data_IF_050187560880
#
_entry.id   IF_050187560880
#
_cell.length_a   1.000
_cell.length_b   1.000
_cell.length_c   1.000
_cell.angle_alpha   90.00
_cell.angle_beta   90.00
_cell.angle_gamma   90.00
#
_symmetry.space_group_name_H-M   'P 1'
#
loop_
_entity.id
_entity.type
_entity.pdbx_description
1 polymer ?
#
# COMPACT_ATOMS: atom_id res chain seq x y z
N UNK A 1 74.27 -94.01 19.79
CA UNK A 1 73.33 -92.88 21.32
C UNK A 1 73.80 -91.59 20.97
N UNK A 2 74.92 -91.15 20.36
CA UNK A 2 75.09 -89.79 20.16
C UNK A 2 74.35 -88.93 18.80
N UNK A 3 73.80 -90.11 17.47
CA UNK A 3 73.28 -89.57 16.83
C UNK A 3 71.53 -89.33 16.80
N UNK A 4 71.14 -89.81 18.09
CA UNK A 4 70.31 -89.72 18.07
C UNK A 4 69.98 -88.42 18.54
N UNK A 5 70.76 -88.16 19.74
CA UNK A 5 70.79 -86.82 20.41
C UNK A 5 70.99 -85.77 19.76
N UNK A 6 71.71 -85.83 18.54
CA UNK A 6 71.62 -84.60 17.96
C UNK A 6 70.78 -84.40 17.09
N UNK A 7 70.06 -85.44 16.33
CA UNK A 7 68.46 -85.15 15.82
C UNK A 7 67.90 -84.59 16.41
N UNK A 8 67.27 -85.02 17.84
CA UNK A 8 66.78 -84.57 18.73
C UNK A 8 66.82 -82.52 18.77
N UNK A 9 68.12 -82.74 19.08
CA UNK A 9 68.90 -80.89 19.20
C UNK A 9 68.34 -80.49 18.19
N UNK A 10 68.69 -80.86 16.66
CA UNK A 10 68.19 -79.97 15.44
C UNK A 10 66.58 -80.16 15.10
N UNK A 11 66.22 -80.76 15.92
CA UNK A 11 64.29 -80.88 15.79
C UNK A 11 63.86 -79.60 16.75
N UNK A 12 64.61 -79.64 18.13
CA UNK A 12 64.25 -79.01 19.18
C UNK A 12 64.48 -77.33 18.26
N UNK A 13 65.70 -77.20 18.18
CA UNK A 13 66.07 -76.08 17.04
C UNK A 13 65.21 -75.35 15.60
N UNK A 14 65.11 -76.60 15.26
CA UNK A 14 63.46 -76.35 14.37
C UNK A 14 62.48 -75.76 15.16
N UNK A 15 62.05 -76.14 15.96
CA UNK A 15 60.90 -76.06 16.43
C UNK A 15 60.67 -74.97 17.19
N UNK A 16 61.97 -74.13 17.74
CA UNK A 16 62.05 -72.37 18.18
C UNK A 16 61.95 -71.69 17.38
N UNK A 17 62.66 -71.93 16.45
CA UNK A 17 62.02 -71.30 14.97
C UNK A 17 60.79 -71.30 14.89
N UNK A 18 60.32 -72.34 14.44
CA UNK A 18 59.00 -72.44 13.86
C UNK A 18 57.93 -71.63 15.27
N UNK A 19 58.05 -71.68 16.47
CA UNK A 19 57.66 -70.93 17.66
C UNK A 19 57.33 -69.99 17.52
N UNK A 20 59.22 -69.16 17.13
CA UNK A 20 59.51 -67.46 16.93
C UNK A 20 58.43 -67.03 15.67
N UNK A 21 58.91 -67.97 14.54
CA UNK A 21 57.69 -67.26 13.38
C UNK A 21 56.52 -67.49 13.63
N UNK A 22 56.08 -68.47 14.44
CA UNK A 22 54.31 -68.09 14.83
C UNK A 22 54.10 -67.09 15.50
N UNK A 23 55.05 -66.57 16.98
CA UNK A 23 54.53 -65.58 17.38
C UNK A 23 54.65 -64.68 16.52
N UNK A 24 55.54 -64.33 15.77
CA UNK A 24 55.70 -63.37 14.27
C UNK A 24 54.62 -63.18 14.00
N UNK A 25 53.99 -64.00 13.18
CA UNK A 25 52.52 -64.07 13.00
C UNK A 25 51.52 -63.83 13.46
N UNK A 26 51.38 -64.00 14.43
CA UNK A 26 49.85 -63.98 15.27
C UNK A 26 50.25 -61.70 15.89
N UNK A 27 51.55 -61.56 15.85
CA UNK A 27 51.69 -60.06 16.44
C UNK A 27 51.45 -59.42 15.25
N UNK A 28 51.77 -59.46 13.91
CA UNK A 28 51.15 -59.03 12.81
C UNK A 28 50.09 -58.87 12.07
N UNK A 29 49.22 -59.78 12.64
CA UNK A 29 47.97 -60.70 12.39
C UNK A 29 47.17 -59.25 13.36
N UNK A 30 47.72 -59.48 14.54
CA UNK A 30 47.07 -58.39 15.60
C UNK A 30 47.14 -57.09 15.15
N UNK A 31 48.29 -56.63 14.48
CA UNK A 31 48.50 -55.08 14.54
C UNK A 31 47.64 -54.98 13.42
N UNK A 32 47.38 -55.56 12.24
CA UNK A 32 46.46 -55.73 11.27
C UNK A 32 44.81 -55.25 11.69
N UNK A 33 44.25 -56.41 12.90
CA UNK A 33 43.16 -55.77 12.76
C UNK A 33 43.19 -54.76 14.11
N UNK A 34 43.99 -54.38 14.27
CA UNK A 34 43.70 -53.42 14.86
C UNK A 34 44.04 -51.97 14.17
N UNK A 35 44.41 -52.04 13.07
CA UNK A 35 44.53 -50.92 11.83
C UNK A 35 43.04 -50.96 11.25
N UNK A 36 42.40 -52.10 10.69
CA UNK A 36 41.21 -52.37 10.31
C UNK A 36 40.43 -51.52 11.59
N UNK A 37 40.21 -52.16 12.78
CA UNK A 37 39.23 -51.08 13.42
C UNK A 37 38.96 -49.95 13.81
N UNK A 38 41.03 -49.37 13.44
CA UNK A 38 41.05 -47.90 13.44
C UNK A 38 40.81 -46.94 12.25
N UNK A 39 40.83 -47.81 10.94
CA UNK A 39 40.48 -47.15 10.31
C UNK A 39 38.40 -47.83 9.86
N UNK A 40 37.91 -48.19 10.75
CA UNK A 40 36.52 -48.50 10.33
C UNK A 40 36.08 -46.98 11.56
N UNK A 41 36.81 -46.91 12.52
CA UNK A 41 36.30 -46.16 13.06
C UNK A 41 35.95 -44.36 12.60
N UNK A 42 37.42 -44.35 11.99
CA UNK A 42 37.60 -43.01 11.15
C UNK A 42 36.54 -43.11 10.40
N UNK A 43 36.15 -43.93 9.44
CA UNK A 43 35.16 -43.85 8.45
C UNK A 43 33.41 -43.22 9.47
N UNK A 44 33.29 -43.98 10.28
CA UNK A 44 32.12 -43.98 11.01
C UNK A 44 32.15 -42.26 11.47
N UNK A 45 33.05 -41.85 11.86
CA UNK A 45 33.66 -40.25 12.77
C UNK A 45 33.37 -39.52 10.97
N UNK A 46 33.56 -39.82 10.15
CA UNK A 46 33.75 -38.91 8.66
C UNK A 46 31.57 -38.86 8.36
N UNK A 47 31.31 -40.41 8.81
CA UNK A 47 30.08 -40.42 7.98
C UNK A 47 29.12 -39.32 8.68
N UNK A 48 29.49 -39.11 10.43
CA UNK A 48 28.47 -38.68 11.28
C UNK A 48 28.87 -37.01 11.03
N UNK A 49 29.79 -36.52 11.07
CA UNK A 49 30.42 -35.10 10.09
C UNK A 49 29.68 -34.78 8.83
N UNK A 50 29.60 -35.78 7.87
CA UNK A 50 28.51 -35.52 6.93
C UNK A 50 26.71 -35.38 7.41
N UNK A 51 26.81 -36.31 8.01
CA UNK A 51 25.28 -36.39 8.66
C UNK A 51 24.70 -35.33 9.43
N UNK A 52 26.21 -34.26 10.20
CA UNK A 52 25.88 -32.90 10.90
C UNK A 52 25.90 -32.22 10.05
N UNK A 53 26.12 -32.06 8.93
CA UNK A 53 26.88 -31.04 7.78
C UNK A 53 25.35 -30.74 7.23
N UNK A 54 24.74 -32.23 6.65
CA UNK A 54 23.83 -31.93 5.81
C UNK A 54 22.47 -31.67 6.61
N UNK A 55 22.58 -32.13 8.27
CA UNK A 55 21.60 -30.98 9.01
C UNK A 55 21.18 -29.69 9.07
N UNK A 56 22.58 -29.28 9.20
CA UNK A 56 22.66 -27.57 9.25
C UNK A 56 22.58 -27.52 7.84
N UNK A 57 22.87 -27.88 7.07
CA UNK A 57 22.58 -26.89 5.43
C UNK A 57 20.19 -27.25 5.42
N UNK A 58 20.01 -28.18 5.44
CA UNK A 58 18.90 -28.54 6.30
C UNK A 58 17.83 -26.93 7.15
N UNK A 59 18.46 -26.86 7.91
CA UNK A 59 17.91 -25.93 9.33
C UNK A 59 18.40 -25.00 8.57
N UNK A 60 19.43 -24.30 7.66
CA UNK A 60 19.49 -23.01 6.88
C UNK A 60 18.75 -22.96 5.93
N UNK A 61 18.46 -23.75 5.02
CA UNK A 61 17.46 -24.01 3.89
C UNK A 61 15.94 -23.77 4.69
N UNK A 62 15.67 -24.31 5.83
CA UNK A 62 14.56 -23.74 6.49
C UNK A 62 14.06 -22.74 7.29
N UNK A 63 15.55 -22.04 7.50
CA UNK A 63 15.63 -20.36 7.98
C UNK A 63 15.26 -19.84 7.00
N UNK A 64 15.87 -19.87 5.72
CA UNK A 64 16.02 -18.90 4.57
C UNK A 64 14.56 -18.74 3.91
N UNK A 65 13.82 -20.37 4.51
CA UNK A 65 12.34 -20.00 3.66
C UNK A 65 11.59 -19.40 4.59
N UNK A 66 11.38 -20.00 5.75
CA UNK A 66 10.99 -18.50 6.75
C UNK A 66 11.43 -17.46 6.86
N UNK A 67 12.10 -16.62 6.29
CA UNK A 67 12.47 -15.26 6.51
C UNK A 67 11.71 -14.84 5.29
N UNK A 68 11.47 -15.85 4.15
CA UNK A 68 11.55 -15.77 2.77
C UNK A 68 9.95 -15.51 2.72
N UNK A 69 8.99 -16.17 3.66
CA UNK A 69 7.52 -16.16 3.94
C UNK A 69 7.14 -14.75 4.40
N UNK A 70 8.16 -14.50 5.43
CA UNK A 70 7.91 -12.90 6.62
C UNK A 70 7.87 -12.14 5.66
N UNK A 71 9.02 -12.33 4.75
CA UNK A 71 8.95 -10.72 3.52
C UNK A 71 7.52 -11.05 2.59
N UNK A 72 7.19 -11.59 2.20
CA UNK A 72 6.10 -11.84 1.62
C UNK A 72 4.80 -11.37 2.16
N UNK A 73 5.11 -11.98 3.55
CA UNK A 73 3.69 -11.01 4.69
C UNK A 73 3.67 -9.58 4.84
N UNK A 74 5.06 -9.52 4.56
CA UNK A 74 5.59 -7.91 4.79
C UNK A 74 4.78 -7.29 3.60
N UNK A 75 5.23 -7.42 2.26
CA UNK A 75 4.85 -6.99 1.56
C UNK A 75 3.25 -7.35 1.24
N UNK A 76 2.60 -8.39 1.63
CA UNK A 76 0.89 -8.58 1.27
C UNK A 76 0.29 -7.30 1.97
N UNK A 77 1.00 -7.07 3.49
CA UNK A 77 0.66 -5.84 4.36
C UNK A 77 0.80 -4.38 4.15
N UNK A 78 2.09 -4.51 3.18
CA UNK A 78 2.46 -3.00 2.71
C UNK A 78 1.23 -2.82 1.44
N UNK A 79 0.89 -3.40 0.80
CA UNK A 79 -0.03 -3.43 -0.85
C UNK A 79 -1.46 -3.17 0.24
N UNK A 80 -2.31 -4.26 1.41
CA UNK A 80 -3.31 -3.62 2.01
C UNK A 80 -3.29 -2.54 2.48
N UNK A 81 -2.30 -1.38 2.79
CA UNK A 81 -2.06 -0.33 3.72
C UNK A 81 -2.54 0.75 2.66
N UNK A 82 -1.70 0.54 1.52
CA UNK A 82 -1.75 1.32 -0.13
C UNK A 82 -2.90 1.34 -0.32
N UNK A 83 -3.73 0.45 -0.62
CA UNK A 83 -5.04 -0.23 -1.03
C UNK A 83 -6.10 0.49 -0.10
N UNK A 84 -5.91 0.64 1.20
CA UNK A 84 -6.89 1.39 2.75
C UNK A 84 -6.17 2.77 1.96
N UNK A 85 -5.23 3.04 2.07
CA UNK A 85 -4.81 4.65 1.88
C UNK A 85 -5.63 5.44 0.27
N UNK A 86 -5.67 4.26 -0.56
CA UNK A 86 -6.30 4.69 -1.93
C UNK A 86 -7.78 5.20 -1.64
N UNK A 87 -8.57 4.20 -0.83
CA UNK A 87 -10.03 4.07 -0.47
C UNK A 87 -10.35 5.28 0.74
N UNK A 88 -9.19 5.44 1.36
CA UNK A 88 -9.72 6.79 2.05
C UNK A 88 -9.75 8.31 0.90
N UNK A 89 -8.48 8.10 0.29
CA UNK A 89 -8.62 9.48 -0.87
C UNK A 89 -9.84 9.13 -1.65
N UNK A 90 -9.81 8.18 -2.42
CA UNK A 90 -11.37 8.69 -2.76
C UNK A 90 -12.37 8.38 -2.58
N UNK A 91 -12.77 8.14 -1.11
CA UNK A 91 -13.92 8.74 -0.24
C UNK A 91 -13.74 10.23 0.25
N UNK A 92 -12.64 10.85 0.50
CA UNK A 92 -12.46 12.39 0.66
C UNK A 92 -12.81 12.83 -0.14
N UNK A 93 -12.42 12.61 -1.97
CA UNK A 93 -12.54 12.92 -3.11
C UNK A 93 -13.96 13.27 -2.74
N UNK A 94 -15.17 12.30 -3.10
CA UNK A 94 -16.47 11.78 -2.96
C UNK A 94 -17.53 12.93 -2.27
N UNK A 95 -16.44 12.71 -0.67
CA UNK A 95 -17.40 13.76 -0.15
C UNK A 95 -16.86 15.18 -0.73
N UNK A 96 -15.65 15.83 -1.25
CA UNK A 96 -15.75 17.17 -1.75
C UNK A 96 -17.10 17.36 -2.91
N UNK A 97 -17.05 16.36 -3.88
CA UNK A 97 -17.70 16.09 -4.86
C UNK A 97 -19.08 16.54 -4.19
N UNK A 98 -19.63 15.75 -3.45
CA UNK A 98 -20.63 16.30 -3.07
C UNK A 98 -21.41 17.11 -2.30
N UNK A 99 -20.28 18.26 -1.65
CA UNK A 99 -20.17 19.63 -0.87
C UNK A 99 -20.11 20.74 -2.10
N UNK A 100 -19.33 20.29 -3.05
CA UNK A 100 -19.21 21.42 -4.18
C UNK A 100 -20.86 21.06 -4.97
N UNK A 101 -21.38 19.85 -4.84
CA UNK A 101 -22.73 19.44 -5.14
C UNK A 101 -23.84 20.90 -4.64
N UNK A 102 -23.59 20.42 -3.21
CA UNK A 102 -24.37 21.30 -2.49
C UNK A 102 -24.51 22.65 -2.55
N UNK A 103 -23.10 23.13 -2.98
CA UNK A 103 -22.65 24.37 -2.71
C UNK A 103 -22.76 24.82 -4.23
N UNK A 104 -23.26 24.26 -5.26
CA UNK A 104 -23.58 24.97 -6.90
C UNK A 104 -25.00 25.08 -6.53
N UNK A 105 -25.41 26.26 -6.93
CA UNK A 105 -26.50 26.85 -6.90
C UNK A 105 -27.44 25.82 -7.70
N UNK A 106 -28.33 25.22 -7.09
CA UNK A 106 -29.28 24.73 -7.23
C UNK A 106 -30.67 24.86 -8.40
N UNK A 107 -31.00 24.33 -8.79
CA UNK A 107 -32.11 24.18 -9.59
C UNK A 107 -33.43 25.36 -8.86
N UNK A 108 -33.00 24.88 -7.71
CA UNK A 108 -34.27 25.26 -6.70
C UNK A 108 -34.38 27.00 -6.52
N UNK A 109 -32.65 27.32 -6.81
CA UNK A 109 -32.13 28.58 -5.99
C UNK A 109 -32.24 29.69 -7.67
N UNK A 110 -31.88 28.53 -8.87
CA UNK A 110 -32.17 28.97 -10.06
C UNK A 110 -33.53 30.32 -10.53
N UNK A 111 -34.76 28.68 -9.75
CA UNK A 111 -36.20 29.09 -9.80
C UNK A 111 -36.60 30.11 -9.02
N UNK A 112 -36.16 30.19 -7.33
CA UNK A 112 -36.49 31.43 -7.02
C UNK A 112 -36.02 33.01 -7.87
N UNK A 113 -34.77 32.89 -8.39
CA UNK A 113 -34.34 33.76 -8.94
C UNK A 113 -35.12 34.02 -10.00
N UNK A 114 -35.61 33.16 -10.94
CA UNK A 114 -36.43 33.57 -11.96
C UNK A 114 -38.00 34.36 -11.34
N UNK A 115 -38.46 33.70 -10.22
CA UNK A 115 -39.43 34.31 -9.79
C UNK A 115 -39.26 35.59 -9.14
N UNK A 116 -38.27 35.94 -8.55
CA UNK A 116 -37.93 37.58 -8.13
C UNK A 116 -37.92 38.43 -9.48
N UNK A 117 -37.15 37.78 -10.54
CA UNK A 117 -37.18 38.72 -11.56
C UNK A 117 -38.23 38.67 -12.61
N UNK A 118 -39.26 37.99 -12.44
CA UNK A 118 -40.72 38.51 -12.81
C UNK A 118 -41.49 39.28 -12.16
N UNK A 119 -41.62 39.23 -10.38
CA UNK A 119 -41.81 39.94 -10.23
C UNK A 119 -41.70 41.18 -10.18
N UNK A 120 -39.98 41.18 -10.26
CA UNK A 120 -39.52 42.74 -10.16
C UNK A 120 -39.94 43.36 -11.95
N UNK A 121 -40.11 42.34 -12.52
CA UNK A 121 -40.24 42.99 -14.15
C UNK A 121 -41.93 43.48 -14.08
N UNK A 122 -43.46 42.71 -13.45
CA UNK A 122 -44.02 43.64 -13.53
C UNK A 122 -44.30 44.59 -12.20
N UNK A 123 -43.66 44.67 -11.19
CA UNK A 123 -43.42 46.21 -10.46
C UNK A 123 -42.90 47.46 -11.43
N UNK A 124 -42.05 46.90 -12.39
CA UNK A 124 -41.75 48.08 -13.33
C UNK A 124 -42.65 48.31 -14.36
N UNK A 125 -43.21 47.42 -14.93
CA UNK A 125 -44.05 47.65 -15.58
C UNK A 125 -45.22 48.83 -15.17
N UNK A 126 -45.62 48.34 -13.98
CA UNK A 126 -46.67 49.14 -13.34
C UNK A 126 -46.46 50.37 -13.12
N UNK A 127 -44.88 51.06 -12.71
CA UNK A 127 -44.27 51.89 -12.53
C UNK A 127 -44.75 52.85 -13.37
N UNK A 128 -44.26 52.22 -15.14
CA UNK A 128 -44.06 52.66 -16.26
C UNK A 128 -45.33 53.51 -16.52
N UNK A 129 -46.29 52.92 -16.35
CA UNK A 129 -47.70 53.22 -16.57
C UNK A 129 -48.44 54.42 -15.46
N UNK A 130 -47.82 54.29 -14.22
CA UNK A 130 -48.12 55.57 -13.26
C UNK A 130 -47.25 56.91 -13.44
N UNK A 131 -46.01 56.59 -14.59
CA UNK A 131 -45.01 57.33 -15.15
C UNK A 131 -46.18 58.11 -16.04
N UNK A 132 -46.32 57.07 -16.95
CA UNK A 132 -47.13 58.04 -18.72
C UNK A 132 -48.14 58.67 -17.83
N UNK A 133 -49.03 58.08 -17.00
CA UNK A 133 -50.02 58.87 -16.43
C UNK A 133 -50.04 60.44 -15.74
N UNK A 134 -48.93 60.33 -14.95
CA UNK A 134 -48.25 61.55 -14.27
C UNK A 134 -47.72 62.46 -15.40
N UNK A 135 -47.31 62.35 -16.24
CA UNK A 135 -46.51 62.68 -17.76
C UNK A 135 -47.60 63.25 -18.12
N UNK A 136 -49.12 62.65 -18.76
CA UNK A 136 -50.27 63.13 -19.01
C UNK A 136 -50.55 64.23 -18.48
N UNK A 137 -50.72 63.89 -17.25
CA UNK A 137 -51.34 65.08 -15.87
C UNK A 137 -50.50 66.46 -16.06
N UNK A 138 -49.17 66.15 -15.70
CA UNK A 138 -48.44 67.32 -15.98
C UNK A 138 -48.56 68.77 -17.59
N UNK A 139 -48.94 67.46 -18.36
CA UNK A 139 -48.88 68.15 -19.54
C UNK A 139 -50.44 69.02 -20.04
N UNK A 140 -51.37 68.12 -19.36
CA UNK A 140 -52.89 68.86 -18.88
C UNK A 140 -52.80 70.16 -17.94
N UNK A 141 -52.12 70.05 -16.70
CA UNK A 141 -51.94 70.86 -16.18
C UNK A 141 -51.33 71.88 -16.12
N UNK A 142 -50.13 71.51 -17.25
CA UNK A 142 -49.20 72.58 -18.12
C UNK A 142 -50.13 73.90 -19.02
N UNK A 143 -50.79 73.19 -19.50
CA UNK A 143 -51.91 73.92 -20.73
C UNK A 143 -52.77 74.95 -20.05
N UNK A 144 -53.30 74.50 -18.86
CA UNK A 144 -54.52 74.56 -17.78
C UNK A 144 -53.62 75.78 -17.49
N UNK A 145 -52.58 75.65 -16.78
CA UNK A 145 -51.85 76.81 -16.24
C UNK A 145 -51.32 78.19 -17.68
N UNK A 146 -51.38 77.81 -18.35
CA UNK A 146 -51.16 78.78 -19.63
C UNK A 146 -52.71 79.51 -20.20
N UNK A 147 -53.57 78.86 -19.91
CA UNK A 147 -54.64 79.52 -20.62
C UNK A 147 -55.10 80.24 -19.16
N UNK A 148 -54.84 80.13 -18.20
CA UNK A 148 -55.18 80.44 -16.40
C UNK A 148 -53.95 82.10 -16.87
N UNK A 149 -52.86 82.12 -17.32
CA UNK A 149 -51.98 83.20 -17.38
C UNK A 149 -52.81 83.92 -18.32
N UNK A 150 -53.05 83.29 -19.74
CA UNK A 150 -53.63 84.22 -20.66
C UNK A 150 -55.19 84.53 -20.60
N UNK A 151 -55.78 84.62 -19.21
CA UNK A 151 -57.13 85.03 -18.83
C UNK A 151 -57.15 86.16 -18.28
N UNK A 152 -55.48 86.18 -17.13
CA UNK A 152 -55.52 86.96 -16.21
C UNK A 152 -55.02 88.08 -17.00
N UNK A 153 -53.81 87.79 -17.88
CA UNK A 153 -53.43 89.07 -18.54
C UNK A 153 -54.72 89.59 -19.46
N UNK A 154 -55.59 88.89 -19.84
CA UNK A 154 -56.53 89.46 -20.59
C UNK A 154 -57.30 90.78 -20.13
N UNK A 155 -57.56 90.00 -18.17
CA UNK A 155 -58.68 90.73 -17.54
C UNK A 155 -57.57 92.12 -16.95
N UNK A 156 -56.39 91.94 -16.86
CA UNK A 156 -55.68 93.52 -15.98
C UNK A 156 -55.44 94.17 -16.93
N UNK A 157 -55.58 93.83 -18.75
CA UNK A 157 -55.39 94.69 -19.88
C UNK A 157 -56.43 95.39 -19.82
N UNK A 158 -57.97 94.63 -19.53
CA UNK A 158 -59.08 95.48 -19.65
C UNK A 158 -59.52 95.91 -18.55
N UNK A 159 -59.04 96.03 -16.69
CA UNK A 159 -59.32 96.94 -15.71
C UNK A 159 -58.32 98.18 -15.97
N UNK A 160 -57.22 98.16 -16.87
CA UNK A 160 -56.00 98.78 -16.70
C UNK A 160 -56.04 99.86 -17.50
N UNK A 161 -57.08 99.69 -18.79
CA UNK A 161 -57.80 101.08 -19.94
C UNK A 161 -59.09 101.82 -18.98
#
# INVERSE_FOLDING_TARGET
>A
MEQMLQRILDKLENMEVELAEVKANMATKQELEEIKANMATKQELEEIKANMATKQELEEVKANMATKQELEEIKANMATKQELEEIKANMATKQELEEIKANMATKQDLALIQQAVLETNEIVKKLENKIDNHEQLLTLLSHRSLEHEAAISSIRFILTK
#
